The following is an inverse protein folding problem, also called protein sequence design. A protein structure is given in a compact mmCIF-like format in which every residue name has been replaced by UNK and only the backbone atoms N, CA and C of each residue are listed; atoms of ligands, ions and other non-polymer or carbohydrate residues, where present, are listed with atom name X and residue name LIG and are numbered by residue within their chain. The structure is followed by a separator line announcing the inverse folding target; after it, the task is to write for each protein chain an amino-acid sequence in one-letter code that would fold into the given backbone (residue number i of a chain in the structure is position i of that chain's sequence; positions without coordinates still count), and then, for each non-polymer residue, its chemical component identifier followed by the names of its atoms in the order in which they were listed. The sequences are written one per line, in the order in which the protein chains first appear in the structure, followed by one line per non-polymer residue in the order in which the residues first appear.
data_IF_734866016676
#
_entry.id   IF_734866016676
#
_cell.length_a   1.000
_cell.length_b   1.000
_cell.length_c   1.000
_cell.angle_alpha   90.00
_cell.angle_beta   90.00
_cell.angle_gamma   90.00
#
_symmetry.space_group_name_H-M   'P 1'
#
loop_
_entity.id
_entity.type
_entity.pdbx_description
1 polymer ?
#
# COMPACT_ATOMS: atom_id res chain seq x y z
N UNK A 1 -101.38 -58.55 -44.98
CA UNK A 1 -101.91 -59.14 -43.77
C UNK A 1 -100.92 -59.87 -43.23
N UNK A 2 -100.55 -59.28 -42.00
CA UNK A 2 -99.30 -59.98 -40.85
C UNK A 2 -98.08 -59.80 -41.70
N UNK A 3 -96.50 -59.92 -40.91
CA UNK A 3 -96.64 -59.51 -39.51
C UNK A 3 -95.01 -59.80 -39.81
N UNK A 4 -94.32 -58.73 -39.39
CA UNK A 4 -93.12 -59.20 -38.80
C UNK A 4 -92.55 -57.97 -37.84
N UNK A 5 -91.97 -57.99 -36.36
CA UNK A 5 -91.94 -56.77 -35.38
C UNK A 5 -90.20 -56.80 -35.05
N UNK A 6 -89.13 -56.44 -36.01
CA UNK A 6 -88.17 -56.35 -36.18
C UNK A 6 -87.43 -55.62 -34.60
N UNK A 7 -86.56 -56.22 -33.50
CA UNK A 7 -86.30 -55.56 -32.70
C UNK A 7 -84.90 -54.22 -32.26
N UNK A 8 -85.45 -53.68 -31.29
CA UNK A 8 -84.77 -52.31 -31.27
C UNK A 8 -83.30 -53.02 -31.03
N UNK A 9 -81.88 -52.67 -31.76
CA UNK A 9 -80.57 -52.71 -31.38
C UNK A 9 -80.12 -51.37 -31.23
N UNK A 10 -79.62 -51.30 -29.57
CA UNK A 10 -79.11 -49.88 -29.10
C UNK A 10 -77.97 -49.08 -30.33
N UNK A 11 -77.42 -48.27 -30.43
CA UNK A 11 -76.55 -47.49 -31.34
C UNK A 11 -75.24 -47.40 -30.17
N UNK A 12 -74.69 -47.92 -30.93
CA UNK A 12 -72.91 -47.60 -30.24
C UNK A 12 -72.15 -46.06 -30.69
N UNK A 13 -72.15 -45.70 -29.90
CA UNK A 13 -71.36 -43.98 -29.64
C UNK A 13 -70.04 -43.93 -30.69
N UNK A 14 -70.11 -43.51 -31.56
CA UNK A 14 -69.01 -43.50 -32.47
C UNK A 14 -67.52 -42.62 -31.93
N UNK A 15 -66.59 -43.01 -32.02
CA UNK A 15 -65.29 -42.31 -30.95
C UNK A 15 -64.99 -40.97 -31.81
N UNK A 16 -64.62 -40.00 -30.41
CA UNK A 16 -64.11 -38.61 -31.31
C UNK A 16 -63.12 -38.53 -32.17
N UNK A 17 -62.63 -38.62 -32.84
CA UNK A 17 -61.25 -38.19 -33.45
C UNK A 17 -61.30 -36.64 -33.02
N UNK A 18 -59.53 -36.62 -31.93
CA UNK A 18 -59.20 -35.29 -32.06
C UNK A 18 -58.45 -34.69 -33.46
N UNK A 19 -58.64 -33.63 -33.71
CA UNK A 19 -58.23 -33.22 -34.98
C UNK A 19 -56.79 -32.63 -35.12
N UNK A 20 -56.31 -32.39 -36.25
CA UNK A 20 -54.83 -32.26 -36.74
C UNK A 20 -53.97 -31.14 -36.04
N UNK A 21 -54.13 -31.25 -34.86
CA UNK A 21 -52.82 -30.30 -34.19
C UNK A 21 -51.51 -30.88 -33.08
N UNK A 22 -52.39 -32.27 -32.89
CA UNK A 22 -51.14 -32.83 -32.38
C UNK A 22 -49.75 -33.71 -32.65
N UNK A 23 -49.87 -33.26 -34.09
CA UNK A 23 -48.91 -33.69 -35.19
C UNK A 23 -47.69 -32.80 -35.24
N UNK A 24 -47.32 -31.96 -34.23
CA UNK A 24 -46.28 -31.09 -34.30
C UNK A 24 -44.91 -31.78 -33.57
N UNK A 25 -45.33 -32.54 -32.81
CA UNK A 25 -43.86 -33.32 -32.19
C UNK A 25 -42.80 -34.24 -33.12
N UNK A 26 -42.50 -33.59 -33.97
CA UNK A 26 -41.24 -34.45 -34.22
C UNK A 26 -40.58 -33.49 -35.53
N UNK A 27 -40.32 -32.23 -35.61
CA UNK A 27 -39.39 -31.68 -36.71
C UNK A 27 -39.14 -30.49 -35.58
N UNK A 28 -38.28 -31.08 -34.50
CA UNK A 28 -36.84 -29.65 -34.06
C UNK A 28 -35.46 -30.28 -34.21
N UNK A 29 -35.04 -30.22 -35.47
CA UNK A 29 -33.53 -29.74 -35.82
C UNK A 29 -32.87 -29.72 -34.79
N UNK A 30 -32.08 -30.70 -34.45
CA UNK A 30 -30.76 -30.60 -33.61
C UNK A 30 -29.70 -29.04 -34.16
N UNK A 31 -30.32 -28.34 -32.76
CA UNK A 31 -29.74 -27.19 -32.81
C UNK A 31 -29.03 -26.93 -31.52
N UNK A 32 -27.47 -27.11 -31.31
CA UNK A 32 -26.47 -27.58 -30.45
C UNK A 32 -27.21 -26.97 -28.98
N UNK A 33 -26.98 -28.02 -28.25
CA UNK A 33 -27.42 -27.43 -26.38
C UNK A 33 -25.64 -26.40 -26.04
N UNK A 34 -25.95 -25.13 -26.32
CA UNK A 34 -25.06 -24.02 -26.15
C UNK A 34 -25.75 -23.09 -25.31
N UNK A 35 -26.30 -23.73 -24.19
CA UNK A 35 -27.43 -23.33 -22.82
C UNK A 35 -27.10 -23.76 -21.93
N UNK A 36 -26.09 -24.03 -21.10
CA UNK A 36 -26.26 -24.06 -19.71
C UNK A 36 -24.78 -24.31 -19.10
N UNK A 37 -23.83 -24.03 -20.21
CA UNK A 37 -22.30 -23.83 -19.45
C UNK A 37 -22.52 -22.63 -17.90
N UNK A 38 -22.67 -21.69 -18.20
CA UNK A 38 -22.87 -20.94 -17.50
C UNK A 38 -23.68 -21.29 -16.11
N UNK A 39 -24.82 -21.44 -16.44
CA UNK A 39 -25.90 -22.09 -15.14
C UNK A 39 -25.00 -22.92 -14.36
N UNK A 40 -24.69 -24.19 -14.96
CA UNK A 40 -23.57 -25.11 -13.71
C UNK A 40 -22.42 -24.60 -13.07
N UNK A 41 -21.94 -23.81 -13.87
CA UNK A 41 -20.67 -22.62 -12.88
C UNK A 41 -20.80 -22.08 -11.88
N UNK A 42 -22.38 -21.31 -11.99
CA UNK A 42 -22.75 -20.57 -10.75
C UNK A 42 -23.14 -21.40 -9.73
N UNK A 43 -23.71 -22.62 -10.25
CA UNK A 43 -24.02 -23.86 -9.20
C UNK A 43 -23.49 -24.76 -8.04
N UNK A 44 -22.59 -24.82 -8.73
CA UNK A 44 -21.06 -24.89 -8.42
C UNK A 44 -20.06 -24.33 -7.64
N UNK A 45 -20.36 -23.10 -8.05
CA UNK A 45 -19.34 -21.90 -7.18
C UNK A 45 -20.26 -21.47 -5.65
N UNK A 46 -21.59 -21.57 -6.08
CA UNK A 46 -22.50 -21.03 -4.66
C UNK A 46 -22.57 -22.80 -3.70
N UNK A 47 -22.21 -23.71 -4.44
CA UNK A 47 -23.00 -24.87 -3.54
C UNK A 47 -21.04 -25.07 -2.84
N UNK A 48 -19.98 -24.44 -3.63
CA UNK A 48 -18.74 -24.75 -3.30
C UNK A 48 -18.77 -23.48 -1.99
N UNK A 49 -19.00 -22.25 -1.94
CA UNK A 49 -19.05 -21.17 -1.45
C UNK A 49 -20.17 -21.73 0.39
N UNK A 50 -21.12 -22.66 -0.30
CA UNK A 50 -21.82 -22.87 0.80
C UNK A 50 -20.91 -24.32 1.74
N UNK A 51 -20.52 -24.89 0.84
CA UNK A 51 -18.79 -25.95 1.97
C UNK A 51 -18.03 -25.20 2.04
N UNK A 52 -17.73 -24.54 1.89
CA UNK A 52 -16.73 -23.58 2.05
C UNK A 52 -16.89 -23.16 3.64
N UNK A 53 -18.05 -22.62 3.56
CA UNK A 53 -18.87 -22.00 4.70
C UNK A 53 -19.15 -22.88 5.97
N UNK A 54 -19.17 -24.28 5.56
CA UNK A 54 -19.88 -25.63 6.30
C UNK A 54 -18.19 -26.44 6.91
N UNK A 55 -16.93 -26.19 6.11
CA UNK A 55 -15.78 -26.49 6.74
C UNK A 55 -14.91 -26.13 7.40
N UNK A 56 -14.84 -24.60 7.13
CA UNK A 56 -14.16 -23.78 7.83
C UNK A 56 -13.70 -24.26 9.08
N UNK A 57 -12.69 -24.30 9.59
CA UNK A 57 -12.59 -24.43 11.17
C UNK A 57 -12.47 -23.12 11.94
N UNK A 58 -13.20 -21.64 11.37
CA UNK A 58 -13.20 -20.84 12.12
C UNK A 58 -14.98 -20.78 12.83
N UNK A 59 -15.18 -21.90 13.58
CA UNK A 59 -16.39 -22.05 14.21
C UNK A 59 -16.66 -20.94 15.56
N UNK A 60 -15.16 -20.27 15.87
CA UNK A 60 -14.93 -19.19 17.48
C UNK A 60 -15.43 -18.16 17.09
N UNK A 61 -15.73 -17.48 15.90
CA UNK A 61 -16.26 -16.27 16.51
C UNK A 61 -17.36 -15.88 15.08
N UNK A 62 -18.68 -16.26 16.28
CA UNK A 62 -20.39 -15.91 15.34
C UNK A 62 -20.87 -14.85 14.86
N UNK A 63 -19.98 -14.33 13.87
CA UNK A 63 -20.78 -13.65 13.07
C UNK A 63 -19.24 -13.12 11.47
N UNK A 64 -19.21 -14.06 11.38
CA UNK A 64 -18.10 -13.82 9.70
C UNK A 64 -19.24 -13.86 8.85
N UNK A 65 -18.60 -12.34 8.45
CA UNK A 65 -19.56 -12.02 7.02
C UNK A 65 -18.10 -12.02 5.84
N UNK A 66 -18.46 -13.23 5.56
CA UNK A 66 -18.00 -13.96 4.51
C UNK A 66 -17.88 -12.61 3.11
N UNK A 67 -17.03 -11.74 2.73
CA UNK A 67 -16.32 -10.65 1.68
C UNK A 67 -15.78 -11.12 0.90
N UNK A 68 -16.47 -12.44 0.03
CA UNK A 68 -16.33 -12.77 -1.30
C UNK A 68 -15.96 -11.96 -2.42
N UNK A 69 -14.23 -11.96 -2.86
CA UNK A 69 -14.18 -11.21 -4.20
C UNK A 69 -14.37 -12.00 -5.31
N UNK A 70 -15.25 -11.41 -6.63
CA UNK A 70 -15.22 -11.78 -7.94
C UNK A 70 -14.59 -12.23 -8.73
N UNK A 71 -13.07 -12.08 -8.09
CA UNK A 71 -11.31 -11.99 -8.74
C UNK A 71 -10.93 -10.73 -9.60
N UNK A 72 -9.27 -11.05 -9.75
CA UNK A 72 -8.94 -10.06 -10.05
C UNK A 72 -8.97 -9.21 -11.67
N UNK A 73 -9.06 -8.44 -11.80
CA UNK A 73 -9.31 -7.47 -12.99
C UNK A 73 -8.05 -7.10 -13.21
N UNK A 74 -7.53 -7.00 -14.04
CA UNK A 74 -6.11 -6.09 -14.64
C UNK A 74 -4.88 -5.75 -13.19
N UNK A 75 -4.74 -7.23 -13.21
CA UNK A 75 -3.90 -6.90 -11.84
C UNK A 75 -4.35 -6.52 -10.47
N UNK A 76 -5.96 -5.99 -10.31
CA UNK A 76 -6.44 -5.30 -9.16
C UNK A 76 -8.01 -5.68 -9.33
N UNK A 77 -8.31 -5.77 -7.44
CA UNK A 77 -9.86 -6.53 -7.26
C UNK A 77 -10.32 -5.31 -7.80
N UNK A 78 -11.78 -5.55 -7.60
CA UNK A 78 -13.20 -4.97 -7.80
C UNK A 78 -13.60 -3.67 -6.67
N UNK A 79 -12.82 -2.58 -7.66
CA UNK A 79 -12.88 -1.32 -6.55
C UNK A 79 -14.41 -1.24 -5.39
N UNK A 80 -15.48 -1.81 -5.74
CA UNK A 80 -16.52 -1.77 -4.86
C UNK A 80 -16.40 -2.89 -4.03
N UNK A 81 -15.87 -3.91 -4.02
CA UNK A 81 -15.75 -5.09 -2.99
C UNK A 81 -14.49 -4.29 -2.39
N UNK A 82 -13.20 -4.30 -2.43
CA UNK A 82 -12.61 -3.38 -1.33
C UNK A 82 -12.93 -2.19 -0.98
N UNK A 83 -14.12 -1.37 -1.52
CA UNK A 83 -14.59 -0.44 -1.05
C UNK A 83 -15.45 -0.80 0.37
N UNK A 84 -16.00 -2.12 0.09
CA UNK A 84 -17.24 -2.26 0.96
C UNK A 84 -16.27 -3.32 2.54
N UNK A 85 -15.28 -4.11 1.73
CA UNK A 85 -14.60 -5.00 2.57
C UNK A 85 -13.56 -3.66 3.84
N UNK A 86 -13.47 -2.48 2.97
CA UNK A 86 -12.71 -1.42 3.86
C UNK A 86 -13.78 -0.78 4.82
N UNK A 87 -14.86 -0.56 4.53
CA UNK A 87 -15.74 0.00 5.09
C UNK A 87 -16.19 -1.47 6.72
N UNK A 88 -16.05 -2.52 6.33
CA UNK A 88 -15.85 -4.08 7.06
C UNK A 88 -14.69 -3.23 8.40
N UNK A 89 -13.72 -3.80 7.67
CA UNK A 89 -12.70 -3.49 8.67
C UNK A 89 -12.30 -2.24 9.64
N UNK A 90 -12.67 -1.01 8.82
CA UNK A 90 -12.85 0.38 9.88
C UNK A 90 -13.84 -0.07 10.74
N UNK A 91 -14.95 -0.62 10.78
CA UNK A 91 -16.26 -0.69 12.02
C UNK A 91 -15.75 -1.51 13.17
N UNK A 92 -14.64 -2.22 13.04
CA UNK A 92 -14.21 -3.51 13.84
C UNK A 92 -13.69 -3.31 14.62
N UNK A 93 -14.58 -3.95 16.18
CA UNK A 93 -13.69 -4.08 17.23
C UNK A 93 -13.49 -4.55 17.67
N UNK A 94 -11.78 -4.48 18.08
CA UNK A 94 -11.24 -5.69 18.44
C UNK A 94 -11.53 -6.25 19.99
N UNK A 95 -11.01 -7.49 20.30
CA UNK A 95 -11.17 -7.83 21.79
C UNK A 95 -10.23 -7.93 22.41
N UNK A 96 -9.38 -7.35 23.31
CA UNK A 96 -8.26 -7.10 24.08
C UNK A 96 -7.99 -8.24 24.79
N UNK A 97 -6.98 -8.98 24.12
CA UNK A 97 -6.49 -10.17 24.51
C UNK A 97 -5.02 -10.15 25.66
N UNK A 98 -5.14 -11.00 26.72
CA UNK A 98 -4.92 -10.78 27.42
C UNK A 98 -3.02 -10.83 27.55
N UNK A 99 -2.26 -11.36 26.56
CA UNK A 99 -0.92 -11.25 26.45
C UNK A 99 -0.58 -9.80 25.52
N UNK A 100 -1.28 -9.38 24.90
CA UNK A 100 -1.09 -8.25 24.55
C UNK A 100 -1.21 -6.93 25.42
N UNK A 101 -2.35 -6.92 26.30
CA UNK A 101 -1.89 -6.21 27.19
C UNK A 101 -1.58 -6.16 28.01
N UNK A 102 -0.48 -7.17 28.81
CA UNK A 102 0.63 -7.36 29.65
C UNK A 102 1.96 -7.67 29.58
N UNK A 103 2.30 -7.56 28.07
CA UNK A 103 3.42 -7.60 27.69
C UNK A 103 3.62 -6.44 26.69
N UNK A 104 5.07 -5.84 26.71
CA UNK A 104 5.06 -4.80 25.45
C UNK A 104 5.79 -5.74 24.55
N UNK A 105 5.38 -5.26 22.85
CA UNK A 105 5.95 -5.39 21.80
C UNK A 105 5.78 -4.48 20.76
N UNK A 106 6.68 -4.67 19.65
CA UNK A 106 6.46 -3.67 18.52
C UNK A 106 6.42 -4.85 17.63
N UNK A 107 6.09 -4.05 16.48
CA UNK A 107 6.11 -4.47 15.28
C UNK A 107 7.03 -3.75 14.47
N UNK A 108 7.95 -4.05 13.94
CA UNK A 108 8.98 -3.23 13.48
C UNK A 108 8.76 -2.88 11.69
N UNK A 109 8.61 -1.77 11.57
CA UNK A 109 8.63 -1.21 10.02
C UNK A 109 9.70 -1.00 9.29
N UNK A 110 10.56 -0.36 10.16
CA UNK A 110 11.94 -0.09 9.57
C UNK A 110 13.44 -0.65 10.09
N UNK A 111 13.93 -1.45 9.40
CA UNK A 111 15.14 -1.65 10.26
C UNK A 111 16.63 -1.10 9.69
N UNK A 112 17.86 -0.30 10.63
CA UNK A 112 18.55 0.45 10.12
C UNK A 112 20.10 -0.47 10.75
N UNK A 113 20.78 -0.56 10.26
CA UNK A 113 22.17 -0.64 10.76
C UNK A 113 23.12 0.12 11.12
N UNK A 114 23.36 0.35 12.26
CA UNK A 114 24.32 0.96 12.92
C UNK A 114 25.83 0.88 13.39
N UNK A 115 26.04 -0.32 12.94
CA UNK A 115 27.52 -0.96 12.87
C UNK A 115 28.31 0.02 12.21
N UNK A 116 29.51 0.37 12.40
CA UNK A 116 30.49 1.45 11.45
C UNK A 116 30.78 0.12 10.46
N UNK A 117 30.88 1.15 9.13
CA UNK A 117 31.56 0.35 8.34
C UNK A 117 32.75 -0.18 8.26
N UNK A 118 33.71 0.82 9.05
CA UNK A 118 35.20 0.13 9.37
C UNK A 118 35.64 -1.39 9.83
N UNK A 119 34.40 -1.62 10.66
CA UNK A 119 34.28 -2.84 11.41
C UNK A 119 34.16 -4.01 10.40
N UNK A 120 32.80 -3.69 9.60
CA UNK A 120 32.18 -4.66 8.59
C UNK A 120 33.40 -4.83 7.64
N UNK A 121 34.51 -3.90 7.11
CA UNK A 121 35.25 -4.01 6.92
C UNK A 121 36.52 -5.39 7.03
N UNK A 122 36.96 -4.88 8.60
CA UNK A 122 37.50 -5.75 8.90
C UNK A 122 37.02 -7.19 9.44
N UNK A 123 35.79 -7.10 9.73
CA UNK A 123 35.49 -8.88 10.15
C UNK A 123 34.08 -8.22 9.43
N UNK A 124 33.36 -9.26 8.64
CA UNK A 124 32.04 -9.23 7.98
C UNK A 124 30.85 -10.00 8.91
N UNK A 125 31.59 -11.44 9.55
CA UNK A 125 30.74 -11.83 10.24
C UNK A 125 30.53 -11.20 12.06
N UNK A 126 30.48 -9.88 12.17
CA UNK A 126 30.91 -9.31 13.60
C UNK A 126 29.67 -9.31 13.75
N UNK A 127 29.45 -9.21 15.35
CA UNK A 127 27.97 -8.90 16.10
C UNK A 127 28.06 -7.15 15.40
N UNK A 128 26.48 -7.29 15.36
CA UNK A 128 26.16 -5.87 14.41
C UNK A 128 24.93 -5.13 15.95
N UNK A 129 25.05 -3.70 15.43
CA UNK A 129 24.61 -2.58 16.50
C UNK A 129 23.02 -2.69 15.37
N UNK A 130 22.28 -3.09 15.57
CA UNK A 130 20.60 -2.79 15.03
C UNK A 130 20.02 -1.65 15.49
N UNK A 131 19.30 -0.85 15.13
CA UNK A 131 18.28 -0.34 15.00
C UNK A 131 16.85 -0.20 14.52
N UNK A 132 15.62 -0.75 15.18
CA UNK A 132 14.55 -1.35 14.89
C UNK A 132 13.76 -0.02 14.86
N UNK A 133 12.77 0.64 14.06
CA UNK A 133 11.37 1.32 14.09
C UNK A 133 10.50 0.53 14.03
N UNK A 134 9.45 1.29 14.84
CA UNK A 134 8.08 0.97 14.85
C UNK A 134 7.08 1.27 15.92
N UNK A 135 6.21 1.14 15.48
CA UNK A 135 5.39 1.07 16.54
C UNK A 135 5.06 0.59 17.86
N UNK A 136 5.43 1.05 19.27
CA UNK A 136 4.79 0.35 20.25
C UNK A 136 3.72 -0.16 20.87
N UNK A 137 3.22 -1.02 21.25
CA UNK A 137 2.18 -1.32 21.05
C UNK A 137 1.95 -2.29 22.84
N UNK A 138 0.93 -2.53 23.52
CA UNK A 138 0.33 -3.24 24.31
C UNK A 138 0.89 -2.22 25.80
N UNK A 139 1.95 -3.15 26.76
CA UNK A 139 2.94 -2.11 27.59
C UNK A 139 3.60 -1.33 27.21
N UNK A 140 3.70 -0.20 28.10
CA UNK A 140 5.46 0.93 27.81
C UNK A 140 6.68 -0.09 28.11
N UNK A 141 7.46 0.16 27.16
CA UNK A 141 9.14 -0.34 27.09
C UNK A 141 9.69 0.28 28.10
N UNK A 142 10.50 -0.70 29.04
CA UNK A 142 11.60 -0.12 29.50
C UNK A 142 12.93 -0.23 28.97
N UNK A 143 14.15 0.81 29.27
CA UNK A 143 15.42 0.73 28.89
C UNK A 143 16.10 -0.83 29.66
N UNK A 144 17.11 -1.36 28.75
CA UNK A 144 17.58 -2.81 29.25
C UNK A 144 16.47 -3.61 29.65
N UNK A 145 15.24 -3.61 28.87
CA UNK A 145 14.94 -4.86 29.22
C UNK A 145 14.63 -5.88 28.40
N UNK A 146 15.02 -7.44 28.35
CA UNK A 146 14.79 -8.37 27.79
C UNK A 146 13.90 -8.33 26.60
N UNK A 147 14.34 -8.57 25.60
CA UNK A 147 13.77 -8.80 24.07
C UNK A 147 13.95 -10.05 23.38
N UNK A 148 12.75 -11.06 23.15
CA UNK A 148 12.90 -11.83 22.44
C UNK A 148 12.64 -11.31 20.79
N UNK A 149 13.22 -11.26 19.61
CA UNK A 149 13.17 -11.41 18.26
C UNK A 149 12.55 -12.91 18.00
N UNK A 150 11.51 -12.81 17.27
CA UNK A 150 11.31 -14.14 16.57
C UNK A 150 12.58 -13.99 15.44
N UNK A 151 12.67 -15.98 15.99
CA UNK A 151 13.80 -16.21 14.52
C UNK A 151 14.80 -16.03 14.74
N UNK A 152 15.25 -14.72 15.59
CA UNK A 152 16.77 -14.68 15.84
C UNK A 152 16.86 -14.57 17.25
N UNK A 153 16.42 -15.20 18.39
CA UNK A 153 16.47 -15.36 19.53
C UNK A 153 16.60 -14.31 20.85
N UNK A 154 17.33 -14.70 22.11
CA UNK A 154 16.93 -13.53 22.77
C UNK A 154 18.26 -12.16 22.91
N UNK A 155 17.66 -11.13 23.17
CA UNK A 155 18.95 -9.83 23.45
C UNK A 155 18.69 -9.03 24.22
N UNK A 156 19.08 -8.13 24.90
CA UNK A 156 19.04 -7.08 25.95
C UNK A 156 19.04 -5.99 25.24
N UNK A 157 18.23 -4.78 24.74
CA UNK A 157 17.73 -3.57 24.30
C UNK A 157 18.84 -2.88 25.14
N UNK A 158 19.23 -1.98 24.13
CA UNK A 158 20.81 -0.83 24.18
C UNK A 158 20.10 0.36 25.15
N UNK A 159 19.16 0.56 24.43
CA UNK A 159 18.22 2.51 24.35
C UNK A 159 16.67 1.77 23.56
N UNK A 160 16.12 3.02 24.16
CA UNK A 160 14.68 3.35 23.86
C UNK A 160 14.73 4.79 23.47
N UNK A 161 14.17 5.11 22.31
CA UNK A 161 14.22 6.52 22.41
C UNK A 161 12.65 6.99 21.34
N UNK A 162 11.92 7.62 21.45
CA UNK A 162 11.08 8.30 21.29
C UNK A 162 10.67 8.94 19.87
N UNK A 163 10.30 8.90 19.28
CA UNK A 163 10.07 9.59 17.55
C UNK A 163 8.86 10.41 17.33
N UNK A 164 8.39 11.17 16.97
CA UNK A 164 7.15 11.63 16.37
C UNK A 164 6.84 10.78 15.46
N UNK A 165 5.67 10.51 15.95
CA UNK A 165 4.32 9.88 14.87
C UNK A 165 4.75 10.21 13.18
N UNK A 166 4.82 9.51 12.17
CA UNK A 166 4.79 9.42 11.08
C UNK A 166 3.83 9.73 10.00
N UNK A 167 2.64 9.09 10.77
CA UNK A 167 0.91 9.21 10.18
C UNK A 167 -0.02 10.12 11.45
N UNK A 168 0.29 11.08 11.69
CA UNK A 168 -0.70 11.71 12.95
C UNK A 168 -2.17 11.73 12.63
N UNK A 169 -2.56 11.26 13.42
CA UNK A 169 -4.31 11.24 13.41
C UNK A 169 -4.51 12.90 12.81
N UNK A 170 -6.17 12.80 12.44
CA UNK A 170 -6.33 14.30 11.83
C UNK A 170 -6.73 15.03 13.22
N UNK A 171 -6.84 16.17 13.83
CA UNK A 171 -7.14 16.85 14.88
C UNK A 171 -8.41 17.25 14.83
N UNK A 172 -9.40 17.06 13.98
CA UNK A 172 -10.78 17.11 13.37
C UNK A 172 -11.78 15.95 13.77
N UNK A 173 -11.82 15.72 14.95
CA UNK A 173 -12.30 13.86 15.19
C UNK A 173 -13.96 14.14 14.85
N UNK A 174 -14.51 15.52 14.63
CA UNK A 174 -15.68 15.32 14.13
C UNK A 174 -16.71 15.53 12.62
N UNK A 175 -15.74 15.25 11.27
CA UNK A 175 -15.66 15.31 9.80
C UNK A 175 -15.98 13.39 9.52
N UNK A 176 -17.12 13.38 8.84
CA UNK A 176 -17.91 11.93 8.24
C UNK A 176 -17.09 11.42 7.15
N UNK A 177 -16.52 12.60 7.08
CA UNK A 177 -15.38 12.42 5.61
C UNK A 177 -14.21 12.53 5.84
N UNK A 178 -13.01 11.79 5.73
CA UNK A 178 -12.10 12.24 5.47
C UNK A 178 -11.17 12.85 4.57
N UNK A 179 -10.42 13.93 4.28
CA UNK A 179 -9.73 14.89 2.99
C UNK A 179 -8.85 13.68 2.45
N UNK A 180 -7.93 14.12 1.29
CA UNK A 180 -7.18 13.26 0.54
C UNK A 180 -5.72 13.35 1.11
N UNK A 181 -5.86 14.55 1.71
CA UNK A 181 -4.27 15.35 2.24
C UNK A 181 -4.40 14.21 3.68
N UNK A 182 -5.31 14.28 3.83
CA UNK A 182 -5.16 13.46 5.74
C UNK A 182 -5.19 11.77 5.69
N UNK A 183 -5.36 11.33 4.24
CA UNK A 183 -5.03 9.69 3.91
C UNK A 183 -3.07 9.51 3.97
N UNK A 184 -2.80 9.75 4.97
CA UNK A 184 -1.25 9.54 5.23
C UNK A 184 -1.05 7.82 4.87
N UNK A 185 0.11 7.62 4.43
CA UNK A 185 0.61 6.01 4.28
C UNK A 185 2.28 6.41 4.65
N UNK A 186 2.22 5.57 5.83
CA UNK A 186 3.66 5.09 5.79
C UNK A 186 4.05 3.81 5.91
N UNK A 187 5.15 3.25 4.84
CA UNK A 187 5.69 2.40 4.63
C UNK A 187 6.72 2.35 3.63
N UNK A 188 7.68 2.42 4.89
CA UNK A 188 9.08 2.86 4.49
C UNK A 188 10.19 1.35 3.50
N UNK A 189 9.35 0.06 3.44
CA UNK A 189 10.20 -1.02 2.83
C UNK A 189 9.05 -1.43 1.51
N UNK A 190 8.34 -0.69 1.72
CA UNK A 190 6.87 -0.74 0.37
C UNK A 190 7.05 -0.43 -0.96
N UNK A 191 7.94 1.32 -0.76
CA UNK A 191 8.16 1.37 -2.99
C UNK A 191 7.43 2.25 -2.82
N UNK A 192 6.33 3.10 -1.68
CA UNK A 192 5.44 4.50 -1.97
C UNK A 192 6.61 5.68 -2.60
N UNK A 193 5.52 5.85 -3.41
CA UNK A 193 5.50 6.88 -4.95
C UNK A 193 6.77 6.66 -5.39
N UNK A 194 7.32 5.30 -5.93
CA UNK A 194 8.18 4.77 -6.62
C UNK A 194 9.46 5.26 -6.33
N UNK A 195 9.62 5.00 -4.55
CA UNK A 195 11.18 4.93 -4.25
C UNK A 195 11.24 3.82 -2.86
N UNK A 196 12.09 3.00 -3.36
CA UNK A 196 12.15 1.90 -3.05
C UNK A 196 13.73 2.18 -1.95
N UNK A 197 13.55 1.95 -0.62
CA UNK A 197 14.91 2.21 -0.09
C UNK A 197 15.67 0.90 0.29
N UNK A 198 17.00 0.64 -0.27
CA UNK A 198 17.81 -0.50 -0.04
C UNK A 198 18.91 -0.07 1.19
N UNK A 199 19.47 -1.02 1.55
CA UNK A 199 20.60 -0.82 2.95
C UNK A 199 21.64 0.35 2.49
N UNK A 200 21.92 0.34 1.57
CA UNK A 200 22.60 1.57 1.16
C UNK A 200 22.44 2.34 -0.33
N UNK A 201 21.45 2.40 -0.85
CA UNK A 201 21.05 2.82 -1.82
C UNK A 201 18.96 2.69 -2.13
N UNK A 202 19.28 4.28 -3.03
CA UNK A 202 17.64 4.49 -3.26
C UNK A 202 17.70 3.64 -4.43
N UNK A 203 16.05 3.13 -4.93
CA UNK A 203 16.14 3.07 -6.02
C UNK A 203 14.92 4.32 -6.78
N UNK A 204 14.94 4.69 -7.47
CA UNK A 204 13.71 5.64 -7.84
C UNK A 204 13.11 4.79 -9.01
N UNK A 205 12.04 4.56 -9.13
CA UNK A 205 10.95 4.39 -10.41
C UNK A 205 10.96 6.21 -10.91
N UNK A 206 11.17 6.19 -11.85
CA UNK A 206 10.94 7.62 -12.78
C UNK A 206 10.00 7.11 -13.78
N UNK A 207 8.97 6.49 -13.72
CA UNK A 207 7.26 6.51 -13.95
C UNK A 207 7.15 7.06 -15.42
N UNK A 208 8.13 6.39 -16.73
CA UNK A 208 8.02 6.21 -17.74
C UNK A 208 8.30 7.48 -18.95
N UNK A 209 9.27 8.43 -17.92
CA UNK A 209 9.66 9.94 -18.56
C UNK A 209 10.73 9.86 -18.83
N UNK A 210 11.62 8.69 -18.40
CA UNK A 210 13.27 8.58 -18.81
C UNK A 210 13.55 7.94 -20.29
N UNK A 211 13.40 9.25 -21.31
CA UNK A 211 13.69 9.51 -22.08
C UNK A 211 15.10 9.94 -22.27
N UNK A 212 15.88 10.16 -20.91
CA UNK A 212 17.33 10.54 -20.63
C UNK A 212 18.16 9.09 -21.22
N UNK A 213 17.59 8.19 -21.58
CA UNK A 213 18.60 7.06 -21.77
C UNK A 213 18.92 6.37 -23.01
N UNK A 214 17.56 6.78 -23.88
CA UNK A 214 17.77 6.60 -25.22
C UNK A 214 17.16 7.64 -26.78
N UNK A 215 16.85 8.42 -26.31
CA UNK A 215 16.99 10.15 -26.72
C UNK A 215 18.02 11.21 -26.67
N UNK A 216 18.96 10.82 -25.19
CA UNK A 216 20.05 11.86 -25.77
C UNK A 216 21.45 11.17 -26.58
N UNK A 217 21.10 11.99 -28.03
CA UNK A 217 22.24 12.13 -28.77
C UNK A 217 22.80 13.17 -28.06
N UNK A 218 24.75 12.99 -28.54
CA UNK A 218 25.75 13.87 -27.70
C UNK A 218 25.29 15.19 -27.71
N UNK A 219 24.66 15.62 -28.86
CA UNK A 219 23.73 16.99 -29.07
C UNK A 219 23.02 17.77 -28.42
N UNK A 220 22.25 17.30 -27.37
CA UNK A 220 21.16 17.88 -26.20
C UNK A 220 22.73 18.78 -25.16
N UNK A 221 21.70 19.88 -25.53
CA UNK A 221 22.80 20.95 -24.88
C UNK A 221 22.88 20.81 -23.26
N UNK A 222 21.33 20.13 -22.95
CA UNK A 222 21.50 19.66 -21.38
C UNK A 222 22.03 19.13 -20.66
N UNK A 223 22.56 17.97 -21.56
CA UNK A 223 22.88 16.34 -21.37
C UNK A 223 24.60 17.17 -21.82
N UNK A 224 25.24 17.75 -22.41
CA UNK A 224 26.39 18.57 -22.68
C UNK A 224 26.94 19.07 -20.88
N UNK A 225 25.84 20.21 -20.78
CA UNK A 225 26.26 20.72 -19.31
C UNK A 225 25.88 20.07 -18.68
N UNK A 226 25.04 19.25 -17.98
CA UNK A 226 25.01 18.07 -17.30
C UNK A 226 26.05 17.53 -16.87
N UNK A 227 26.79 16.65 -18.38
CA UNK A 227 28.24 15.79 -18.02
C UNK A 227 29.60 17.11 -17.87
N UNK A 228 29.82 18.15 -17.69
CA UNK A 228 30.22 19.08 -18.09
C UNK A 228 30.68 19.41 -16.25
N UNK A 229 29.05 19.50 -15.66
CA UNK A 229 28.72 19.79 -14.19
C UNK A 229 29.54 18.91 -13.23
N UNK A 230 29.44 17.67 -13.97
CA UNK A 230 29.95 15.93 -13.60
C UNK A 230 31.45 15.81 -13.39
N UNK A 231 31.78 16.75 -13.97
CA UNK A 231 33.51 16.66 -14.76
C UNK A 231 34.27 17.05 -13.59
N UNK A 232 33.63 18.31 -13.43
CA UNK A 232 34.46 19.14 -12.64
C UNK A 232 34.75 19.16 -11.08
N UNK A 233 36.16 18.74 -10.84
CA UNK A 233 36.43 18.37 -9.75
C UNK A 233 36.78 19.04 -8.63
N UNK A 234 36.79 20.65 -8.96
CA UNK A 234 37.11 21.96 -8.34
C UNK A 234 36.29 22.47 -7.83
N UNK A 235 35.82 23.01 -6.76
CA UNK A 235 34.65 23.57 -6.42
C UNK A 235 35.04 25.26 -7.06
N UNK A 236 33.77 25.97 -7.35
CA UNK A 236 33.72 26.82 -8.22
C UNK A 236 34.07 28.10 -7.82
N UNK A 237 34.48 28.16 -6.22
CA UNK A 237 35.00 29.35 -5.47
C UNK A 237 36.93 29.50 -5.76
N UNK A 238 37.67 27.76 -5.79
CA UNK A 238 38.54 27.63 -6.39
C UNK A 238 38.85 28.38 -8.09
N UNK A 239 38.04 28.24 -8.84
CA UNK A 239 38.21 28.42 -10.06
C UNK A 239 38.02 30.39 -10.30
N UNK A 240 36.92 30.90 -9.11
CA UNK A 240 36.62 32.29 -9.21
C UNK A 240 37.85 33.02 -8.84
N UNK A 241 38.56 32.40 -7.59
CA UNK A 241 39.69 32.89 -7.23
C UNK A 241 40.90 33.02 -8.28
N UNK A 242 40.94 31.34 -8.89
CA UNK A 242 42.13 31.97 -10.06
C UNK A 242 41.58 32.37 -10.74
N UNK A 243 40.79 33.06 -11.65
CA UNK A 243 40.08 33.92 -12.40
C UNK A 243 39.83 35.20 -11.90
N UNK A 244 39.68 36.07 -10.68
CA UNK A 244 40.46 36.93 -9.99
C UNK A 244 41.53 37.32 -10.37
N UNK A 245 43.01 36.40 -10.17
CA UNK A 245 44.25 36.47 -10.06
C UNK A 245 44.63 37.14 -12.00
N UNK A 246 43.63 37.52 -12.96
CA UNK A 246 44.06 38.03 -13.99
C UNK A 246 43.24 38.90 -14.27
N UNK A 247 42.55 39.98 -13.65
CA UNK A 247 41.70 41.15 -13.51
C UNK A 247 42.62 42.76 -13.18
N UNK A 248 42.01 43.50 -14.06
CA UNK A 248 43.65 44.77 -13.54
C UNK A 248 42.98 45.01 -12.35
N UNK A 249 43.97 45.29 -11.20
CA UNK A 249 44.17 45.83 -9.70
C UNK A 249 43.66 46.92 -9.97
N UNK A 250 42.68 47.51 -9.24
CA UNK A 250 41.85 48.81 -8.99
C UNK A 250 42.16 49.18 -7.77
N UNK A 251 43.29 49.96 -7.98
CA UNK A 251 43.86 50.82 -6.76
C UNK A 251 42.91 51.08 -5.76
N UNK A 252 43.22 50.53 -4.14
CA UNK A 252 42.86 51.26 -3.09
C UNK A 252 42.91 52.55 -2.68
N UNK A 253 41.71 52.89 -2.79
CA UNK A 253 41.10 54.68 -2.67
C UNK A 253 41.18 54.59 -0.67
N UNK A 254 42.13 54.80 0.17
CA UNK A 254 42.08 55.78 1.40
C UNK A 254 41.48 56.81 1.47
N UNK A 255 40.93 57.18 2.46
CA UNK A 255 40.62 58.67 3.23
C UNK A 255 39.56 58.34 4.43
N UNK A 256 40.24 58.40 5.59
CA UNK A 256 40.21 59.22 6.61
C UNK A 256 39.15 59.57 7.18
N UNK A 257 38.59 58.73 8.51
CA UNK A 257 38.33 59.69 9.84
C UNK A 257 37.49 61.20 9.97
N UNK A 258 36.61 61.23 10.68
CA UNK A 258 36.55 60.94 12.27
C UNK A 258 35.30 61.25 12.57
N UNK A 259 34.67 60.43 14.16
CA UNK A 259 34.14 61.10 15.39
C UNK A 259 33.15 60.07 16.49
N UNK A 260 34.33 60.01 17.17
CA UNK A 260 33.26 59.64 18.46
C UNK A 260 32.05 60.34 18.89
N UNK A 261 30.86 60.02 19.05
CA UNK A 261 29.94 60.63 19.91
C UNK A 261 29.42 59.01 20.78
N UNK A 262 29.68 59.27 21.84
CA UNK A 262 28.42 57.90 22.74
C UNK A 262 27.48 58.41 23.15
N UNK A 263 26.82 57.89 23.21
CA UNK A 263 24.80 57.95 23.62
C UNK A 263 25.04 56.57 24.34
N UNK A 264 24.71 56.68 25.75
CA UNK A 264 24.33 55.82 26.49
C UNK A 264 22.87 55.37 26.57
N UNK A 265 22.78 54.07 26.10
CA UNK A 265 21.24 53.88 26.45
C UNK A 265 21.11 51.63 27.05
N UNK A 266 21.07 51.84 28.03
CA UNK A 266 20.97 50.59 28.29
C UNK A 266 19.51 50.24 27.93
N UNK A 267 19.42 49.11 27.41
CA UNK A 267 18.08 48.16 27.15
C UNK A 267 18.51 46.42 27.39
N UNK A 268 18.79 46.28 28.32
CA UNK A 268 18.45 44.72 28.98
C UNK A 268 17.36 44.30 28.24
N UNK A 269 17.77 42.92 27.16
CA UNK A 269 16.85 42.37 26.76
C UNK A 269 17.34 40.97 27.58
N UNK A 270 16.03 40.62 28.35
CA UNK A 270 16.25 39.18 28.83
C UNK A 270 16.55 38.32 27.73
N UNK A 271 17.33 36.97 27.65
CA UNK A 271 17.21 36.02 26.91
C UNK A 271 15.92 35.21 28.14
N UNK A 272 15.30 34.93 27.51
CA UNK A 272 14.28 33.57 28.07
C UNK A 272 14.41 32.97 26.92
N UNK A 273 14.55 31.37 27.05
CA UNK A 273 14.88 30.42 26.52
C UNK A 273 13.30 29.22 26.54
N UNK A 274 12.70 28.78 25.19
CA UNK A 274 12.05 28.04 25.23
C UNK A 274 12.37 27.19 24.10
#
# INVERSE_FOLDING_TARGET
MEDHVDEDKKKAHRERRAGRKADKKNSRIHTSKKWMRKAFAIQSLAKARKHFHSTDFLKKCTREKNCCTSGQLHGTYPKNEIKNLGRFISVMKFLPLLWRSTHPYVLVDRLEDMTPPSRLHENPKCNRDICLYGFARGVHLRNHCPIHIPGCGDFRLKDVSFLPDPCPLPDKLKKRSLVEKEKLIYAPMSGVGGVIYDKDSIYIELGGSHSHSKQDGPTNPKSEMISSLMKLQRTLDAQMCESRGEGPTLTQAHDEDEELLDDDGDVSYKREIR
#
